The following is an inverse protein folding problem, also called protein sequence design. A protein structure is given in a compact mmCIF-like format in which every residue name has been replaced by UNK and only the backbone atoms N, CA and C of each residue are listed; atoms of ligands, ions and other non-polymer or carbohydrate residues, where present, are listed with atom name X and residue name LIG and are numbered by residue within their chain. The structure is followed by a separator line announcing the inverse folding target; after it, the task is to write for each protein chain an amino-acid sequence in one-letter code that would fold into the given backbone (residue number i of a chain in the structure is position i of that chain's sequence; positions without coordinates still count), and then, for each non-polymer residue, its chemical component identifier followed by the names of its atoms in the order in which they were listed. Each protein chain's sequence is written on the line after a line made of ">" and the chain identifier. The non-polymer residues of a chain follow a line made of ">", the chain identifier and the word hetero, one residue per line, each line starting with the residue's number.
data_IF_992535512965
#
_entry.id   IF_992535512965
#
_cell.length_a   1.000
_cell.length_b   1.000
_cell.length_c   1.000
_cell.angle_alpha   90.00
_cell.angle_beta   90.00
_cell.angle_gamma   90.00
#
_symmetry.space_group_name_H-M   'P 1'
#
loop_
_entity.id
_entity.type
_entity.pdbx_description
1 polymer ?
#
# COMPACT_ATOMS: atom_id res chain seq x y z
N UNK A 1 20.14 -8.66 -51.26
CA UNK A 1 18.89 -6.95 -51.40
C UNK A 1 17.56 -7.82 -50.94
N UNK A 2 17.43 -8.61 -50.61
CA UNK A 2 16.62 -10.22 -49.85
C UNK A 2 15.77 -9.29 -48.70
N UNK A 3 16.25 -8.94 -48.06
CA UNK A 3 15.52 -8.35 -46.34
C UNK A 3 14.61 -7.10 -46.90
N UNK A 4 14.89 -6.59 -47.85
CA UNK A 4 14.08 -5.04 -48.18
C UNK A 4 12.43 -5.06 -47.64
N UNK A 5 12.11 -5.76 -48.34
CA UNK A 5 10.93 -6.47 -48.17
C UNK A 5 9.87 -6.66 -46.53
N UNK A 6 10.71 -7.37 -45.72
CA UNK A 6 10.72 -7.91 -44.46
C UNK A 6 10.70 -6.82 -43.58
N UNK A 7 12.10 -5.93 -43.53
CA UNK A 7 12.37 -4.88 -43.37
C UNK A 7 11.06 -3.50 -43.42
N UNK A 8 10.30 -3.36 -44.74
CA UNK A 8 9.50 -2.31 -44.83
C UNK A 8 7.94 -3.27 -43.95
N UNK A 9 7.84 -4.32 -44.30
CA UNK A 9 6.06 -5.07 -43.77
C UNK A 9 6.31 -4.63 -42.03
N UNK A 10 7.71 -5.19 -41.57
CA UNK A 10 7.97 -5.29 -40.39
C UNK A 10 7.55 -3.55 -39.96
N UNK A 11 7.99 -2.61 -40.36
CA UNK A 11 7.94 -0.77 -40.35
C UNK A 11 6.63 -0.46 -40.49
N UNK A 12 5.83 -0.95 -41.07
CA UNK A 12 4.42 -0.94 -41.54
C UNK A 12 3.03 -1.28 -40.38
N UNK A 13 3.94 -2.43 -40.03
CA UNK A 13 3.24 -3.35 -38.88
C UNK A 13 3.08 -2.51 -37.53
N UNK A 14 4.73 -2.11 -37.40
CA UNK A 14 5.22 -1.53 -36.23
C UNK A 14 4.45 0.30 -36.11
N UNK A 15 4.30 0.94 -37.57
CA UNK A 15 3.45 2.20 -37.73
C UNK A 15 2.28 1.84 -37.12
N UNK A 16 1.52 0.82 -37.68
CA UNK A 16 -0.01 0.84 -37.32
C UNK A 16 -0.25 0.18 -36.18
N UNK A 17 0.91 -0.27 -35.38
CA UNK A 17 0.40 -0.85 -33.95
C UNK A 17 0.96 0.49 -32.95
N UNK A 18 1.73 1.78 -33.47
CA UNK A 18 1.72 2.71 -32.96
C UNK A 18 0.78 3.67 -33.21
N UNK A 19 0.22 3.84 -33.80
CA UNK A 19 -1.03 4.61 -34.44
C UNK A 19 -2.46 4.27 -33.66
N UNK A 20 -2.30 2.94 -33.59
CA UNK A 20 -3.62 2.30 -32.68
C UNK A 20 -3.30 2.32 -31.06
N UNK A 21 -2.13 2.45 -30.82
CA UNK A 21 -2.12 2.70 -29.11
C UNK A 21 -1.83 4.51 -28.89
N UNK A 22 -1.89 5.21 -29.80
CA UNK A 22 -1.90 6.86 -30.25
C UNK A 22 -3.30 7.14 -30.13
N UNK A 23 -4.04 6.47 -30.18
CA UNK A 23 -5.46 6.87 -30.54
C UNK A 23 -5.94 6.44 -29.09
N UNK A 24 -5.81 6.14 -28.18
CA UNK A 24 -6.51 5.89 -27.03
C UNK A 24 -6.53 6.81 -26.38
N UNK A 25 -5.30 8.15 -25.86
CA UNK A 25 -5.11 9.34 -25.41
C UNK A 25 -6.31 10.17 -25.54
N UNK A 26 -6.40 10.08 -27.17
CA UNK A 26 -7.21 11.01 -28.05
C UNK A 26 -8.90 10.82 -27.77
N UNK A 27 -8.97 9.46 -27.37
CA UNK A 27 -10.35 9.13 -26.98
C UNK A 27 -10.43 9.17 -25.81
N UNK A 28 -9.61 9.10 -24.80
CA UNK A 28 -10.11 9.25 -23.21
C UNK A 28 -10.08 10.96 -22.98
N UNK A 29 -9.08 11.76 -24.07
CA UNK A 29 -9.49 12.94 -23.78
C UNK A 29 -10.65 13.69 -24.09
N UNK A 30 -11.37 13.04 -25.63
CA UNK A 30 -12.92 13.21 -25.87
C UNK A 30 -13.68 12.75 -25.01
N UNK A 31 -13.66 11.24 -24.45
CA UNK A 31 -14.36 11.35 -23.29
C UNK A 31 -14.34 11.71 -22.02
N UNK A 32 -13.17 12.56 -21.35
CA UNK A 32 -13.49 13.25 -20.03
C UNK A 32 -13.75 14.66 -20.71
N UNK A 33 -13.55 15.46 -22.08
CA UNK A 33 -14.37 16.46 -22.49
C UNK A 33 -16.06 16.45 -22.11
N UNK A 34 -16.27 15.47 -22.80
CA UNK A 34 -17.86 14.95 -23.17
C UNK A 34 -18.47 14.71 -21.30
N UNK A 35 -17.58 13.92 -20.76
CA UNK A 35 -17.69 13.70 -18.99
C UNK A 35 -18.04 15.35 -18.48
N UNK A 36 -16.92 15.92 -18.48
CA UNK A 36 -16.88 17.06 -17.70
C UNK A 36 -17.95 18.08 -18.19
N UNK A 37 -18.91 18.08 -19.44
CA UNK A 37 -20.25 18.68 -19.43
C UNK A 37 -21.38 18.47 -18.65
N UNK A 38 -21.30 17.26 -17.89
CA UNK A 38 -22.25 16.63 -16.74
C UNK A 38 -22.33 17.48 -15.61
N UNK A 39 -23.93 17.89 -15.36
CA UNK A 39 -23.38 18.40 -13.59
C UNK A 39 -22.96 17.87 -12.65
N UNK A 40 -23.40 17.06 -12.26
CA UNK A 40 -22.77 16.05 -10.98
C UNK A 40 -21.41 14.83 -11.24
N UNK A 41 -20.94 14.72 -10.30
CA UNK A 41 -19.42 13.64 -9.78
C UNK A 41 -19.80 12.06 -10.34
N UNK A 42 -21.30 12.28 -9.67
CA UNK A 42 -21.79 10.94 -10.31
C UNK A 42 -22.16 10.49 -11.67
N UNK A 43 -22.63 11.66 -12.25
CA UNK A 43 -23.59 11.46 -13.96
C UNK A 43 -21.99 11.47 -14.43
N UNK A 44 -21.15 12.41 -13.89
CA UNK A 44 -19.65 12.23 -14.64
C UNK A 44 -19.24 10.99 -15.00
N UNK A 45 -19.10 9.93 -13.54
CA UNK A 45 -18.69 8.50 -13.38
C UNK A 45 -19.46 7.32 -14.72
N UNK A 46 -20.83 7.94 -14.61
CA UNK A 46 -21.68 6.84 -14.69
C UNK A 46 -21.59 6.82 -16.47
N UNK A 47 -20.97 7.95 -17.00
CA UNK A 47 -20.68 8.18 -17.91
C UNK A 47 -19.51 7.25 -18.79
N UNK A 48 -18.44 7.75 -17.57
CA UNK A 48 -16.93 7.06 -18.04
C UNK A 48 -17.69 5.57 -18.28
N UNK A 49 -18.41 4.90 -17.04
CA UNK A 49 -18.59 3.88 -17.29
C UNK A 49 -19.67 3.01 -18.25
N UNK A 50 -19.91 3.94 -19.01
CA UNK A 50 -20.95 3.58 -20.17
C UNK A 50 -20.39 3.53 -21.37
N UNK A 51 -18.82 4.24 -21.82
CA UNK A 51 -18.66 4.93 -23.16
C UNK A 51 -17.63 3.08 -23.08
N UNK A 52 -17.66 2.83 -24.74
CA UNK A 52 -16.95 2.07 -24.83
C UNK A 52 -15.93 2.70 -26.42
N UNK A 53 -15.07 2.63 -26.34
CA UNK A 53 -14.33 3.18 -27.48
C UNK A 53 -13.99 1.60 -28.73
N UNK A 54 -14.08 1.85 -29.96
CA UNK A 54 -14.06 0.86 -31.00
C UNK A 54 -15.32 -0.43 -30.53
N UNK A 55 -15.78 -0.01 -30.05
CA UNK A 55 -17.34 -1.52 -29.29
C UNK A 55 -17.03 -2.29 -28.44
N UNK A 56 -15.15 -2.44 -28.44
CA UNK A 56 -14.75 -3.73 -26.99
C UNK A 56 -14.04 -2.85 -26.02
N UNK A 57 -13.23 -1.73 -25.99
CA UNK A 57 -12.49 -0.92 -24.95
C UNK A 57 -13.23 -0.16 -24.19
N UNK A 58 -13.38 -0.61 -23.12
CA UNK A 58 -14.57 0.48 -21.52
C UNK A 58 -13.10 1.41 -21.86
N UNK A 59 -13.82 3.14 -21.14
CA UNK A 59 -13.13 3.54 -20.81
C UNK A 59 -12.02 3.38 -19.80
N UNK A 60 -12.47 2.54 -18.82
CA UNK A 60 -10.83 1.78 -17.57
C UNK A 60 -9.60 1.19 -19.03
N UNK A 61 -10.09 0.41 -19.81
CA UNK A 61 -9.29 -0.31 -20.43
C UNK A 61 -8.52 0.47 -21.59
N UNK A 62 -9.54 1.68 -21.71
CA UNK A 62 -8.82 2.63 -22.94
C UNK A 62 -7.73 3.55 -21.57
N UNK A 63 -7.98 3.36 -20.52
CA UNK A 63 -6.43 4.19 -19.87
C UNK A 63 -5.84 3.28 -19.24
N UNK A 64 -5.72 2.46 -19.33
CA UNK A 64 -4.71 1.22 -18.85
C UNK A 64 -3.74 1.49 -20.11
N UNK A 65 -4.32 1.17 -21.54
CA UNK A 65 -3.77 1.46 -22.27
C UNK A 65 -3.48 2.60 -23.12
N UNK A 66 -3.14 3.37 -22.59
CA UNK A 66 -2.78 4.58 -23.13
C UNK A 66 -0.96 4.61 -22.30
N UNK A 67 -0.78 5.58 -23.08
CA UNK A 67 0.65 5.97 -22.60
C UNK A 67 0.57 6.80 -21.36
N UNK A 68 1.31 6.19 -20.33
CA UNK A 68 1.66 6.63 -18.92
C UNK A 68 2.83 8.14 -19.39
N UNK A 69 1.17 9.35 -18.83
CA UNK A 69 2.16 10.74 -18.88
C UNK A 69 2.72 10.99 -17.76
N UNK A 70 3.13 10.30 -16.79
CA UNK A 70 3.62 10.59 -15.22
C UNK A 70 3.04 11.13 -14.53
N UNK A 71 3.37 12.01 -13.50
CA UNK A 71 2.96 12.85 -12.43
C UNK A 71 3.40 14.25 -12.80
N UNK A 72 4.07 14.55 -13.98
CA UNK A 72 4.82 16.10 -14.40
C UNK A 72 3.83 16.85 -15.47
N UNK A 73 3.34 15.65 -16.02
CA UNK A 73 2.50 15.64 -17.46
C UNK A 73 0.88 15.65 -16.92
N UNK A 74 0.47 14.66 -16.51
CA UNK A 74 -0.63 14.35 -16.03
C UNK A 74 -1.07 15.48 -14.60
N UNK A 75 -0.16 15.86 -13.81
CA UNK A 75 -0.21 16.14 -12.36
C UNK A 75 -0.73 15.33 -11.52
N UNK A 76 -1.40 15.34 -10.36
CA UNK A 76 -1.94 14.19 -9.35
C UNK A 76 -1.05 14.59 -7.97
N UNK A 77 -1.11 13.14 -7.24
CA UNK A 77 -0.44 13.22 -5.83
C UNK A 77 0.89 12.71 -5.75
N UNK A 78 1.68 12.87 -5.18
CA UNK A 78 3.07 12.33 -4.68
C UNK A 78 2.72 12.02 -3.04
N UNK A 79 3.12 10.82 -2.32
CA UNK A 79 2.85 10.55 -1.13
C UNK A 79 4.03 9.95 -0.51
N UNK A 80 4.20 9.94 0.65
CA UNK A 80 5.84 9.38 1.23
C UNK A 80 4.72 8.88 2.71
N UNK A 81 4.92 7.00 2.84
CA UNK A 81 3.90 6.52 3.87
C UNK A 81 5.41 6.16 4.35
N UNK A 82 4.76 6.11 6.08
CA UNK A 82 6.10 5.66 6.77
C UNK A 82 5.42 4.22 7.51
N UNK A 83 5.66 3.25 7.50
CA UNK A 83 4.98 2.11 8.35
C UNK A 83 5.78 1.84 9.73
N UNK A 84 5.08 2.05 10.93
CA UNK A 84 5.45 2.41 12.01
C UNK A 84 5.82 0.74 12.92
N UNK A 85 6.90 0.78 13.09
CA UNK A 85 7.65 -0.18 13.42
C UNK A 85 7.46 -0.10 14.86
N UNK A 86 7.17 0.67 15.77
CA UNK A 86 6.81 0.49 17.32
C UNK A 86 5.48 -0.39 17.22
N UNK A 87 4.59 0.22 16.34
CA UNK A 87 3.59 -0.76 16.49
C UNK A 87 3.31 -2.02 15.87
N UNK A 88 3.80 -2.26 14.82
CA UNK A 88 4.04 -3.91 14.83
C UNK A 88 4.37 -4.81 15.73
N UNK A 89 5.84 -3.86 16.44
CA UNK A 89 6.31 -4.50 17.90
C UNK A 89 5.27 -4.46 19.15
N UNK A 90 4.53 -3.59 18.91
CA UNK A 90 3.50 -3.56 19.66
C UNK A 90 1.95 -4.77 19.55
N UNK A 91 2.08 -5.40 18.01
CA UNK A 91 0.98 -6.20 17.55
C UNK A 91 1.56 -7.44 17.96
N UNK A 92 2.80 -7.95 17.52
CA UNK A 92 3.51 -9.07 17.77
C UNK A 92 3.37 -9.41 19.13
N UNK A 93 3.32 -8.26 20.29
CA UNK A 93 3.51 -9.10 21.93
C UNK A 93 2.11 -9.16 22.63
N UNK A 94 0.79 -9.14 21.47
CA UNK A 94 -0.53 -9.00 21.50
C UNK A 94 -0.79 -8.16 22.55
N UNK A 95 -0.32 -6.70 22.27
CA UNK A 95 -0.67 -5.70 23.09
C UNK A 95 -0.38 -5.86 24.93
N UNK A 96 0.62 -6.58 25.29
CA UNK A 96 1.09 -6.77 26.75
C UNK A 96 0.85 -5.80 27.51
N UNK A 97 0.37 -5.41 28.24
CA UNK A 97 0.06 -4.41 29.66
C UNK A 97 0.98 -4.19 30.35
N UNK A 98 1.98 -5.37 29.99
CA UNK A 98 3.29 -5.46 31.42
C UNK A 98 3.60 -4.06 31.64
N UNK A 99 4.26 -3.52 33.23
CA UNK A 99 4.52 -2.42 33.27
C UNK A 99 5.86 -2.00 32.43
N UNK A 100 7.10 -3.68 32.46
CA UNK A 100 8.26 -3.28 32.01
C UNK A 100 8.24 -2.58 30.27
N UNK A 101 7.39 -3.62 29.86
CA UNK A 101 7.32 -3.91 28.25
C UNK A 101 6.25 -1.98 28.09
N UNK A 102 5.76 -1.65 28.67
CA UNK A 102 5.12 -0.46 28.30
C UNK A 102 5.93 0.39 28.57
N UNK A 103 7.04 0.62 29.98
CA UNK A 103 8.16 1.56 29.63
C UNK A 103 8.67 1.88 29.05
N UNK A 104 9.70 0.33 28.42
CA UNK A 104 10.47 -0.08 27.52
C UNK A 104 10.05 0.38 25.99
N UNK A 105 8.56 0.24 26.07
CA UNK A 105 8.13 0.87 24.26
C UNK A 105 7.89 2.65 24.33
N UNK A 106 7.85 3.11 25.43
CA UNK A 106 7.62 4.44 25.88
C UNK A 106 9.16 5.26 25.50
N UNK A 107 10.02 4.58 26.51
CA UNK A 107 11.42 5.09 26.34
C UNK A 107 12.21 4.82 24.93
N UNK A 108 11.80 3.80 24.24
CA UNK A 108 12.50 3.40 22.72
C UNK A 108 11.54 4.44 21.84
N UNK A 109 10.51 4.83 22.29
CA UNK A 109 9.99 5.83 21.06
C UNK A 109 10.70 7.14 21.01
N UNK A 110 10.93 7.51 22.41
CA UNK A 110 11.14 8.67 22.82
C UNK A 110 13.09 8.96 22.20
N UNK A 111 13.34 7.86 22.46
CA UNK A 111 14.91 7.44 21.88
C UNK A 111 14.80 7.66 20.51
N UNK A 112 13.94 7.09 19.30
CA UNK A 112 13.86 7.04 18.50
C UNK A 112 13.62 8.11 17.94
N UNK A 113 12.35 9.20 18.45
CA UNK A 113 12.36 10.56 18.02
C UNK A 113 13.63 11.93 17.95
N UNK A 114 14.49 11.12 18.89
CA UNK A 114 15.41 11.92 19.62
C UNK A 114 16.99 11.96 18.10
N UNK A 115 17.47 10.55 18.23
CA UNK A 115 18.46 9.99 17.64
C UNK A 115 18.47 9.85 16.32
N UNK A 116 17.09 9.42 16.26
CA UNK A 116 16.83 8.91 14.15
C UNK A 116 17.88 6.86 14.58
N UNK A 117 17.25 5.96 14.66
CA UNK A 117 17.98 4.57 14.56
C UNK A 117 16.77 3.68 14.82
N UNK A 118 17.45 2.30 14.84
CA UNK A 118 16.44 0.87 14.32
C UNK A 118 15.80 0.96 15.74
N UNK A 119 15.19 0.98 16.08
CA UNK A 119 13.82 1.23 16.85
C UNK A 119 13.40 -0.65 17.91
N UNK A 120 14.04 -1.69 17.13
CA UNK A 120 14.23 -2.62 17.48
C UNK A 120 15.53 -3.00 18.59
N UNK A 121 16.29 -2.46 18.13
CA UNK A 121 17.82 -2.08 19.21
C UNK A 121 16.92 -1.25 20.12
N UNK A 122 16.74 0.11 19.83
CA UNK A 122 16.82 0.51 21.23
C UNK A 122 15.30 0.19 21.66
N UNK A 123 14.58 -0.37 21.78
CA UNK A 123 13.71 -1.44 22.70
C UNK A 123 14.28 -2.50 23.12
N UNK A 124 14.87 -3.70 22.31
CA UNK A 124 15.85 -4.67 23.14
C UNK A 124 16.45 -4.10 24.66
N UNK A 125 17.37 -2.68 23.87
CA UNK A 125 18.17 -2.78 25.24
C UNK A 125 17.43 -1.75 26.37
N UNK A 126 16.12 -1.31 25.79
CA UNK A 126 15.03 -0.60 27.17
C UNK A 126 15.02 -1.73 27.75
N UNK A 127 14.11 -2.54 27.37
CA UNK A 127 13.40 -4.04 27.85
C UNK A 127 14.68 -4.63 28.80
N UNK A 128 15.67 -5.02 28.57
CA UNK A 128 16.71 -5.83 29.20
C UNK A 128 17.00 -4.51 30.32
N UNK A 129 17.00 -2.94 30.51
CA UNK A 129 16.97 -2.04 31.24
C UNK A 129 15.58 -2.50 32.55
N UNK A 130 14.64 -2.57 31.73
CA UNK A 130 13.48 -2.51 32.67
C UNK A 130 13.20 -3.46 33.33
N UNK A 131 13.53 -5.06 32.55
CA UNK A 131 13.15 -5.95 32.76
C UNK A 131 14.69 -7.28 33.32
N UNK A 132 15.41 -6.39 34.61
CA UNK A 132 16.44 -7.18 34.61
C UNK A 132 16.61 -8.52 34.81
N UNK A 133 16.79 -9.97 33.90
CA UNK A 133 16.78 -11.09 34.08
C UNK A 133 15.30 -11.71 33.44
N UNK A 134 14.65 -10.86 32.72
CA UNK A 134 13.27 -11.32 32.20
C UNK A 134 13.74 -11.74 30.47
N UNK A 135 13.22 -12.67 30.09
CA UNK A 135 13.75 -12.70 28.07
C UNK A 135 12.42 -12.05 27.70
N UNK A 136 12.85 -11.79 26.47
CA UNK A 136 12.11 -11.43 25.39
C UNK A 136 11.18 -12.37 25.06
N UNK A 137 11.29 -13.49 25.21
CA UNK A 137 10.28 -14.34 24.60
C UNK A 137 8.89 -14.64 25.93
N UNK A 138 9.21 -14.12 26.80
CA UNK A 138 7.76 -13.81 27.71
C UNK A 138 6.98 -12.84 27.27
N UNK A 139 7.52 -11.97 26.43
CA UNK A 139 6.66 -10.82 25.74
C UNK A 139 6.17 -11.47 24.04
N UNK A 140 7.24 -12.25 23.47
CA UNK A 140 6.73 -12.56 22.09
C UNK A 140 6.47 -13.63 22.13
N UNK A 141 6.32 -14.62 22.81
CA UNK A 141 5.39 -16.19 23.09
C UNK A 141 4.09 -15.73 22.78
N UNK A 142 3.49 -15.53 22.00
CA UNK A 142 2.58 -14.72 21.28
C UNK A 142 1.87 -16.02 20.49
N UNK A 143 0.53 -15.96 20.45
CA UNK A 143 -0.38 -17.05 19.58
C UNK A 143 -0.05 -16.64 17.67
N UNK A 144 0.31 -15.56 17.43
CA UNK A 144 1.09 -14.99 16.56
C UNK A 144 2.30 -15.17 16.45
N UNK A 145 2.86 -15.53 17.15
CA UNK A 145 4.86 -15.98 16.58
C UNK A 145 4.49 -17.33 16.77
N UNK A 146 3.29 -18.28 16.94
CA UNK A 146 3.52 -19.32 17.23
C UNK A 146 4.63 -20.24 16.52
N UNK A 147 4.85 -21.53 16.61
CA UNK A 147 5.94 -22.01 16.25
C UNK A 147 7.16 -21.81 15.60
N UNK A 148 7.32 -19.67 15.88
CA UNK A 148 8.48 -19.45 15.54
C UNK A 148 9.51 -19.04 17.23
N UNK A 149 8.37 -18.41 17.79
CA UNK A 149 9.04 -18.41 19.31
C UNK A 149 8.23 -19.17 20.14
N UNK A 150 9.22 -19.61 20.92
CA UNK A 150 8.89 -20.28 22.59
C UNK A 150 9.14 -19.69 23.29
N UNK A 151 8.59 -20.32 24.55
CA UNK A 151 9.31 -19.67 25.85
C UNK A 151 10.58 -19.90 26.48
N UNK A 152 11.19 -20.65 25.64
CA UNK A 152 12.44 -21.32 26.05
C UNK A 152 13.47 -20.69 25.22
N UNK A 153 13.07 -19.93 23.86
CA UNK A 153 13.79 -19.26 23.13
C UNK A 153 14.74 -18.11 23.31
N UNK A 154 15.86 -17.61 22.79
CA UNK A 154 16.92 -17.30 22.94
C UNK A 154 16.76 -15.67 22.65
N UNK A 155 17.20 -14.64 23.68
CA UNK A 155 16.92 -13.39 23.05
C UNK A 155 17.15 -12.76 21.38
N UNK A 156 18.28 -13.63 21.41
CA UNK A 156 18.80 -13.39 19.66
C UNK A 156 17.89 -13.96 18.38
N UNK A 157 17.75 -15.31 19.32
CA UNK A 157 16.26 -15.86 18.19
C UNK A 157 14.80 -15.02 18.04
N UNK A 158 14.75 -14.18 19.46
CA UNK A 158 13.09 -13.60 19.52
C UNK A 158 13.65 -12.09 18.16
N UNK A 159 14.84 -11.26 18.83
CA UNK A 159 15.44 -10.18 17.86
C UNK A 159 15.24 -10.53 16.32
N UNK A 160 15.82 -11.94 16.25
CA UNK A 160 15.97 -12.34 14.36
C UNK A 160 14.59 -12.43 13.77
N UNK A 161 13.59 -13.17 14.92
CA UNK A 161 11.95 -13.24 14.55
C UNK A 161 11.28 -12.35 14.46
N UNK A 162 11.19 -10.84 15.14
CA UNK A 162 10.72 -9.85 14.93
C UNK A 162 11.06 -8.85 14.15
N UNK A 163 12.55 -9.15 13.37
CA UNK A 163 13.24 -8.26 12.43
C UNK A 163 12.24 -8.85 11.00
N UNK A 164 12.50 -10.48 11.38
CA UNK A 164 12.14 -11.18 9.74
C UNK A 164 9.84 -10.79 10.05
N UNK A 165 9.69 -10.59 11.12
CA UNK A 165 7.70 -9.91 10.82
C UNK A 165 7.62 -8.54 10.48
N UNK A 166 8.68 -7.66 10.97
CA UNK A 166 8.92 -6.01 10.94
C UNK A 166 8.96 -6.51 9.09
N UNK A 167 10.03 -7.10 8.49
CA UNK A 167 9.84 -6.78 7.35
C UNK A 167 8.84 -7.61 7.05
N UNK A 168 8.40 -8.52 7.03
CA UNK A 168 6.87 -8.98 6.31
C UNK A 168 5.97 -8.19 6.40
N UNK A 169 5.36 -7.33 7.55
CA UNK A 169 4.45 -6.52 7.71
C UNK A 169 4.42 -5.00 7.11
N UNK A 170 6.35 -5.20 6.21
CA UNK A 170 6.45 -3.85 5.42
C UNK A 170 5.87 -4.51 4.12
N UNK A 171 6.34 -5.73 3.40
CA UNK A 171 6.03 -6.26 2.75
C UNK A 171 4.23 -6.07 1.87
N UNK A 172 3.85 -6.71 3.44
CA UNK A 172 2.80 -6.57 3.40
C UNK A 172 1.60 -5.55 3.17
N UNK A 173 2.24 -4.35 3.94
CA UNK A 173 1.81 -3.10 4.13
C UNK A 173 1.93 -2.82 2.01
N UNK A 174 3.17 -2.84 1.60
CA UNK A 174 2.83 -2.50 0.37
C UNK A 174 1.97 -2.94 -0.76
N UNK A 175 1.82 -4.18 -0.70
CA UNK A 175 0.56 -5.35 -1.36
C UNK A 175 -0.78 -4.42 -0.79
N UNK A 176 -1.10 -4.10 0.67
CA UNK A 176 -2.39 -3.31 0.64
C UNK A 176 -2.80 -1.85 0.31
N UNK A 177 -1.39 -1.30 0.13
CA UNK A 177 -1.59 0.08 -0.39
C UNK A 177 -1.31 0.20 -1.82
N UNK A 178 -1.10 -1.00 -2.61
CA UNK A 178 -1.42 -0.89 -3.62
C UNK A 178 -2.62 -1.61 -4.06
N UNK A 179 -3.42 -2.60 -3.58
CA UNK A 179 -4.59 -3.21 -3.89
C UNK A 179 -5.46 -2.28 -3.36
N UNK A 180 -5.27 -0.80 -2.67
CA UNK A 180 -6.26 0.26 -2.03
C UNK A 180 -6.01 1.63 -3.17
N UNK A 181 -5.27 1.56 -4.06
CA UNK A 181 -4.54 2.60 -5.18
C UNK A 181 -5.48 1.72 -6.41
N UNK A 182 -5.56 0.53 -6.70
CA UNK A 182 -6.06 -0.14 -7.46
C UNK A 182 -7.43 -0.26 -7.39
N UNK A 183 -8.55 -0.14 -6.61
CA UNK A 183 -9.50 0.34 -6.01
C UNK A 183 -10.33 1.55 -6.38
N UNK A 184 -9.10 2.10 -5.95
CA UNK A 184 -9.43 3.67 -6.69
C UNK A 184 -9.71 4.33 -8.20
N UNK A 185 -9.08 3.39 -9.23
CA UNK A 185 -9.07 3.25 -10.04
C UNK A 185 -7.78 4.29 -10.70
N UNK A 186 -6.96 4.26 -9.95
CA UNK A 186 -5.76 4.97 -10.67
C UNK A 186 -4.88 3.94 -11.19
N UNK A 187 -4.84 4.62 -12.92
CA UNK A 187 -4.07 4.37 -14.04
C UNK A 187 -2.14 4.51 -13.66
N UNK A 188 -2.24 3.17 -13.31
CA UNK A 188 -0.57 3.32 -13.69
C UNK A 188 0.30 4.16 -12.29
N UNK A 189 -0.32 3.48 -11.11
CA UNK A 189 0.36 4.19 -10.22
C UNK A 189 1.82 3.79 -9.86
N UNK A 190 2.98 4.74 -9.52
CA UNK A 190 4.41 4.17 -9.73
C UNK A 190 4.34 3.96 -7.59
N UNK A 191 4.64 2.86 -7.10
CA UNK A 191 5.06 2.67 -5.77
C UNK A 191 6.16 1.77 -5.77
N UNK A 192 6.98 2.60 -4.68
CA UNK A 192 8.26 2.48 -4.62
C UNK A 192 8.70 2.06 -3.10
N UNK A 193 9.79 1.44 -2.80
CA UNK A 193 10.20 1.40 -1.33
C UNK A 193 10.94 2.12 -1.38
N UNK A 194 11.59 3.23 -0.29
CA UNK A 194 12.68 4.12 -0.53
C UNK A 194 14.00 3.13 0.05
N UNK A 195 14.78 2.99 -0.95
CA UNK A 195 15.92 2.60 -0.51
C UNK A 195 17.03 3.47 1.13
N UNK A 196 17.33 2.47 1.66
CA UNK A 196 18.07 3.29 2.59
C UNK A 196 16.72 3.98 4.04
N UNK A 197 15.92 4.08 3.91
CA UNK A 197 14.88 4.23 4.97
C UNK A 197 13.99 2.63 5.54
N UNK A 198 14.27 2.64 6.29
CA UNK A 198 13.75 1.12 6.75
C UNK A 198 11.66 1.64 6.83
N UNK A 199 11.56 0.87 6.36
CA UNK A 199 9.34 0.74 6.83
C UNK A 199 8.81 2.00 5.70
N UNK A 200 9.64 3.08 4.86
CA UNK A 200 9.16 3.93 4.03
C UNK A 200 8.60 3.76 2.47
N UNK A 201 7.89 3.90 2.02
CA UNK A 201 6.79 3.72 0.62
C UNK A 201 6.53 4.74 0.60
N UNK A 202 7.56 5.08 -0.97
CA UNK A 202 6.76 6.44 -1.86
C UNK A 202 5.97 5.83 -3.10
N UNK A 203 5.03 6.98 -2.74
CA UNK A 203 3.47 6.63 -3.83
C UNK A 203 3.41 7.83 -4.98
N UNK A 204 3.13 7.77 -6.29
CA UNK A 204 3.06 8.95 -6.95
C UNK A 204 1.96 7.90 -7.92
N UNK A 205 0.88 9.20 -8.03
CA UNK A 205 -1.06 8.29 -8.59
C UNK A 205 -0.96 9.93 -9.61
N UNK A 206 -0.57 10.02 -10.75
CA UNK A 206 -0.96 10.81 -11.91
C UNK A 206 -2.37 10.78 -11.72
N UNK A 207 -3.16 12.22 -12.24
CA UNK A 207 -4.27 11.97 -12.51
C UNK A 207 -5.72 12.14 -11.75
N UNK A 208 -4.86 12.10 -10.55
CA UNK A 208 -5.77 11.84 -8.93
C UNK A 208 -6.36 13.46 -9.03
N UNK A 209 -8.08 13.80 -9.01
CA UNK A 209 -8.58 14.65 -9.04
C UNK A 209 -9.08 15.36 -7.45
N UNK A 210 -8.90 14.65 -6.64
CA UNK A 210 -9.55 14.90 -5.14
C UNK A 210 -8.16 13.84 -4.31
N UNK A 211 -7.25 14.55 -4.08
CA UNK A 211 -6.26 14.24 -3.34
C UNK A 211 -6.60 13.83 -1.53
N UNK A 212 -7.52 15.16 -0.78
CA UNK A 212 -8.17 15.10 0.29
C UNK A 212 -8.83 13.46 0.38
N UNK A 213 -9.37 12.62 -0.55
CA UNK A 213 -10.25 11.54 -0.38
C UNK A 213 -9.15 10.98 -0.48
N UNK A 214 -8.14 10.59 -0.78
CA UNK A 214 -7.02 9.51 -1.73
C UNK A 214 -6.52 9.69 -0.11
N UNK A 215 -5.86 10.84 0.45
CA UNK A 215 -5.64 11.12 1.39
C UNK A 215 -6.37 9.93 2.79
N UNK A 216 -7.37 10.43 2.75
CA UNK A 216 -7.68 9.56 3.64
C UNK A 216 -8.02 8.12 3.65
N UNK A 217 -8.06 7.54 2.22
CA UNK A 217 -7.96 5.88 2.23
C UNK A 217 -6.93 5.84 2.51
N UNK A 218 -5.68 6.28 1.83
CA UNK A 218 -4.13 6.02 2.42
C UNK A 218 -3.95 5.61 3.97
N UNK A 219 -4.34 6.82 4.63
CA UNK A 219 -4.33 7.01 6.10
C UNK A 219 -5.31 5.67 7.07
N UNK A 220 -6.56 5.81 6.17
CA UNK A 220 -7.88 4.65 7.34
C UNK A 220 -7.04 3.26 7.21
N UNK A 221 -7.16 2.68 8.68
CA UNK A 221 -6.57 1.56 9.00
C UNK A 221 -7.45 0.25 8.49
N UNK A 222 -7.52 -0.66 7.98
CA UNK A 222 -9.03 -1.46 7.32
C UNK A 222 -8.89 -2.22 8.46
N UNK A 223 -9.22 -2.13 9.89
CA UNK A 223 -9.35 -3.12 10.55
C UNK A 223 -10.51 -4.13 10.29
N UNK A 224 -10.83 -5.13 9.75
CA UNK A 224 -11.85 -6.27 9.93
C UNK A 224 -11.98 -6.94 10.75
N UNK A 225 -13.34 -6.30 11.35
CA UNK A 225 -13.83 -7.17 13.24
C UNK A 225 -14.68 -7.67 12.48
N UNK A 226 -15.36 -9.23 13.12
CA UNK A 226 -16.04 -10.00 12.93
C UNK A 226 -17.44 -9.32 13.62
N UNK A 227 -17.97 -9.39 14.36
CA UNK A 227 -19.39 -9.24 15.05
C UNK A 227 -19.79 -10.59 14.97
N UNK A 228 -20.34 -10.71 16.45
CA UNK A 228 -21.67 -11.96 16.55
C UNK A 228 -22.76 -10.99 16.13
N UNK A 229 -23.99 -11.31 15.28
CA UNK A 229 -25.02 -10.77 15.10
C UNK A 229 -25.93 -11.75 15.86
N UNK A 230 -27.33 -11.19 16.37
CA UNK A 230 -28.81 -11.88 16.53
C UNK A 230 -29.27 -12.34 15.56
N UNK A 231 -29.33 -13.35 15.30
CA UNK A 231 -30.48 -14.32 14.70
C UNK A 231 -32.06 -13.63 14.83
N UNK A 232 -32.72 -12.79 13.21
CA UNK A 232 -34.00 -12.81 13.88
C UNK A 232 -35.03 -13.25 14.59
N UNK A 233 -34.68 -14.57 15.02
CA UNK A 233 -35.68 -15.27 16.21
C UNK A 233 -35.07 -15.38 17.51
N UNK A 234 -33.96 -14.83 17.35
CA UNK A 234 -34.09 -14.31 18.86
C UNK A 234 -33.97 -12.50 19.49
N UNK A 235 -34.54 -12.14 18.66
CA UNK A 235 -34.97 -10.44 18.78
C UNK A 235 -36.55 -10.31 18.35
N UNK A 236 -37.11 -11.51 17.33
CA UNK A 236 -38.72 -11.19 17.21
C UNK A 236 -39.41 -11.51 18.66
N UNK A 237 -40.53 -10.86 19.35
CA UNK A 237 -41.21 -11.13 20.38
C UNK A 237 -42.50 -12.20 19.72
#
# INVERSE_FOLDING_TARGET
>A
MQNKGIVITTAVLLTLVSLFYLSFPIATSYYDSQAAKRPDAVAQQDYKDSVKYLGIYSYQKCLETQIGLGLDLKGGMNVILEISVPDVVENLADHKTDIAFTRSMDEARKELQATQGDFITLFINAYHKNAPGHKLAEVFATTELQGKVSPTSTDSEVEKVIRSEVSAAIDNSFNVVRTRIDQFGVVQPNIQKVQGAEGRISVEMPGIREPERMRKLLQGSANLEFWETYNSEEIAP
#
